data_IF_985404397112
#
_entry.id   IF_985404397112
#
_cell.length_a   1.000
_cell.length_b   1.000
_cell.length_c   1.000
_cell.angle_alpha   90.00
_cell.angle_beta   90.00
_cell.angle_gamma   90.00
#
_symmetry.space_group_name_H-M   'P 1'
#
loop_
_entity.id
_entity.type
_entity.pdbx_description
1 polymer ?
#
# COMPACT_ATOMS: atom_id res chain seq x y z
N UNK A 1 8.36 -5.13 -5.16
CA UNK A 1 7.80 -4.75 -6.20
C UNK A 1 8.06 -3.26 -6.45
N UNK A 2 8.57 -2.51 -7.52
CA UNK A 2 8.55 -1.35 -7.44
C UNK A 2 7.95 -0.67 -9.08
N UNK A 3 7.07 -0.16 -9.06
CA UNK A 3 6.27 0.36 -10.11
C UNK A 3 6.54 2.02 -10.21
N UNK A 4 7.47 2.46 -10.74
CA UNK A 4 7.62 3.96 -11.01
C UNK A 4 7.12 4.76 -12.55
N UNK A 5 5.94 5.49 -12.49
CA UNK A 5 5.48 6.28 -13.73
C UNK A 5 5.86 7.84 -13.63
N UNK A 6 5.46 8.77 -14.55
CA UNK A 6 5.86 9.93 -14.44
C UNK A 6 4.78 10.58 -13.65
N UNK A 7 3.40 9.79 -13.35
CA UNK A 7 2.43 10.78 -12.64
C UNK A 7 2.45 9.66 -11.10
N UNK A 8 3.04 8.88 -10.95
CA UNK A 8 2.79 7.83 -9.88
C UNK A 8 3.65 7.31 -9.51
N UNK A 9 4.62 7.42 -7.97
CA UNK A 9 5.60 5.78 -7.85
C UNK A 9 4.96 5.09 -6.37
N UNK A 10 5.06 3.90 -6.70
CA UNK A 10 4.83 3.27 -5.94
C UNK A 10 5.38 2.03 -5.51
N UNK A 11 5.85 1.98 -4.70
CA UNK A 11 6.50 0.49 -3.88
C UNK A 11 5.86 -0.22 -2.89
N UNK A 12 5.61 -1.22 -3.13
CA UNK A 12 4.84 -2.94 -2.68
C UNK A 12 5.64 -3.58 -2.71
N UNK A 13 5.91 -3.92 -1.02
CA UNK A 13 6.52 -5.04 -0.72
C UNK A 13 5.63 -6.03 0.40
N UNK A 14 5.64 -6.86 0.03
CA UNK A 14 4.43 -8.01 0.51
C UNK A 14 5.04 -9.22 0.87
N UNK A 15 5.23 -9.74 2.21
CA UNK A 15 5.89 -10.98 2.57
C UNK A 15 3.71 -11.53 2.83
N UNK A 16 4.22 -13.27 2.65
CA UNK A 16 3.06 -13.76 2.81
C UNK A 16 3.15 -14.63 4.19
N UNK A 17 4.33 -14.60 5.02
CA UNK A 17 4.46 -15.01 6.31
C UNK A 17 4.88 -13.93 7.05
N UNK A 18 3.67 -13.07 7.23
CA UNK A 18 3.71 -11.91 8.34
C UNK A 18 3.62 -12.15 10.04
N UNK A 19 3.85 -11.31 10.55
CA UNK A 19 2.77 -11.15 12.03
C UNK A 19 1.57 -9.98 11.70
N UNK A 20 0.91 -10.05 10.80
CA UNK A 20 0.28 -9.02 10.51
C UNK A 20 0.55 -7.76 10.63
N UNK A 21 1.35 -7.21 10.30
CA UNK A 21 2.17 -5.86 10.16
C UNK A 21 1.93 -5.11 8.89
N UNK A 22 1.43 -4.32 8.84
CA UNK A 22 0.85 -3.48 7.56
C UNK A 22 1.23 -2.20 7.72
N UNK A 23 1.99 -1.52 6.60
CA UNK A 23 2.53 -0.21 7.00
C UNK A 23 1.89 0.36 5.54
N UNK A 24 1.04 1.41 5.29
CA UNK A 24 0.55 1.86 4.08
C UNK A 24 0.52 3.12 4.27
N UNK A 25 1.40 3.67 3.06
CA UNK A 25 1.67 5.30 3.37
C UNK A 25 0.71 5.60 1.73
N UNK A 26 -0.28 6.13 1.28
CA UNK A 26 -1.17 6.38 -0.13
C UNK A 26 -1.72 7.59 0.17
N UNK A 27 -1.65 8.12 -0.69
CA UNK A 27 -1.99 9.41 -1.09
C UNK A 27 -3.90 9.03 -1.01
N UNK A 28 -4.10 8.24 -1.01
CA UNK A 28 -5.89 7.56 -1.17
C UNK A 28 -6.21 6.76 0.22
N UNK A 29 -6.78 7.48 1.34
CA UNK A 29 -6.90 7.20 2.79
C UNK A 29 -7.76 5.87 2.57
N UNK A 30 -8.83 5.64 1.36
CA UNK A 30 -9.63 4.75 0.97
C UNK A 30 -9.19 3.26 1.29
N UNK A 31 -8.27 3.01 -0.01
CA UNK A 31 -7.25 2.47 -0.33
C UNK A 31 -6.34 1.79 0.85
N UNK A 32 -6.02 2.79 1.75
CA UNK A 32 -4.96 2.39 3.01
C UNK A 32 -6.10 1.45 4.23
N UNK A 33 -7.36 1.88 4.17
CA UNK A 33 -8.04 1.38 5.30
C UNK A 33 -8.66 0.00 4.79
N UNK A 34 -9.04 -0.50 3.37
CA UNK A 34 -8.95 -1.94 2.54
C UNK A 34 -7.61 -2.49 2.94
N UNK A 35 -6.40 -2.23 2.61
CA UNK A 35 -5.77 -3.24 2.43
C UNK A 35 -5.32 -3.07 4.35
N UNK A 36 -5.25 -2.24 4.99
CA UNK A 36 -5.30 -2.47 6.51
C UNK A 36 -5.97 -3.74 6.86
N UNK A 37 -7.26 -3.60 6.65
CA UNK A 37 -8.20 -5.11 7.12
C UNK A 37 -7.91 -6.06 6.05
N UNK A 38 -7.28 -5.97 5.38
CA UNK A 38 -7.17 -7.62 5.06
C UNK A 38 -5.84 -8.26 5.14
N UNK A 39 -4.72 -6.99 5.29
CA UNK A 39 -3.40 -7.54 5.85
C UNK A 39 -4.25 -8.26 7.49
N UNK A 40 -4.82 -7.24 8.49
CA UNK A 40 -4.95 -8.24 10.13
C UNK A 40 -5.91 -9.32 9.79
N UNK A 41 -6.63 -9.55 9.01
CA UNK A 41 -7.53 -10.59 8.48
C UNK A 41 -6.64 -11.96 8.22
N UNK A 42 -5.96 -11.39 7.01
CA UNK A 42 -5.12 -12.18 6.10
C UNK A 42 -3.51 -12.94 7.10
N UNK A 43 -3.41 -12.70 8.12
CA UNK A 43 -1.68 -12.07 8.86
C UNK A 43 -0.32 -11.80 7.89
N UNK A 44 -1.11 -11.04 6.66
CA UNK A 44 0.19 -10.59 5.70
C UNK A 44 0.71 -9.31 6.52
N UNK A 45 2.02 -9.01 5.67
CA UNK A 45 2.75 -8.67 6.11
C UNK A 45 2.92 -7.47 4.60
N UNK A 46 2.48 -5.95 4.73
CA UNK A 46 1.99 -5.34 3.61
C UNK A 46 2.56 -4.08 3.76
N UNK A 47 3.85 -3.74 2.92
CA UNK A 47 4.66 -2.00 3.08
C UNK A 47 4.26 -1.69 1.58
N UNK A 48 3.17 -0.75 1.52
CA UNK A 48 2.68 0.05 0.45
C UNK A 48 3.39 1.42 0.84
N UNK A 49 4.20 1.83 -0.15
CA UNK A 49 4.52 3.83 -0.20
C UNK A 49 4.11 4.19 -1.80
N UNK A 50 2.69 4.40 -2.00
CA UNK A 50 2.64 5.22 -2.95
C UNK A 50 2.38 6.97 -2.71
N UNK A 51 3.52 7.20 -3.76
CA UNK A 51 3.80 8.66 -3.80
C UNK A 51 3.11 9.00 -5.10
N UNK A 52 2.16 9.84 -5.64
CA UNK A 52 1.72 10.51 -6.47
C UNK A 52 0.42 11.47 -6.44
N UNK A 53 0.41 12.43 -7.60
CA UNK A 53 -0.41 13.73 -7.01
C UNK A 53 -1.68 12.75 -7.90
N UNK A 54 -2.23 12.65 -6.83
CA UNK A 54 -4.16 12.82 -7.19
C UNK A 54 -4.33 13.84 -7.73
N UNK A 55 -3.98 13.84 -9.22
CA UNK A 55 -4.56 15.46 -9.87
C UNK A 55 -6.13 15.22 -9.97
N UNK A 56 -6.97 15.75 -8.72
CA UNK A 56 -8.15 16.57 -9.27
C UNK A 56 -8.35 17.01 -10.27
N UNK A 57 -8.59 16.45 -11.71
CA UNK A 57 -9.74 16.75 -12.76
C UNK A 57 -10.86 16.91 -12.52
#
# INVERSE_FOLDING_TARGET
MERNTFETQIKLNFAIDGSGESHLETGVPFLTHMLTLFSKHGLFSLDVEAHGGYRRR
#
